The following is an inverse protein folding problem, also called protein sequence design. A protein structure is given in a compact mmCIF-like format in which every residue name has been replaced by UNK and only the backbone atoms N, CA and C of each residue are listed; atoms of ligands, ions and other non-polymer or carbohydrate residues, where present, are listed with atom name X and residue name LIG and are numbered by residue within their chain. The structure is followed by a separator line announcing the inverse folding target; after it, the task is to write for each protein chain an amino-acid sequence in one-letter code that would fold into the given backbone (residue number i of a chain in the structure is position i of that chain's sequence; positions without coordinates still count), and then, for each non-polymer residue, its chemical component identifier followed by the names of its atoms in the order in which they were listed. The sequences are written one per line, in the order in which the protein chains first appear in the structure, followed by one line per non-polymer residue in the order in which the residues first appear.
data_IF_573208490175
#
_entry.id   IF_573208490175
#
_cell.length_a   1.000
_cell.length_b   1.000
_cell.length_c   1.000
_cell.angle_alpha   90.00
_cell.angle_beta   90.00
_cell.angle_gamma   90.00
#
_symmetry.space_group_name_H-M   'P 1'
#
loop_
_entity.id
_entity.type
_entity.pdbx_description
1 polymer ?
#
# COMPACT_ATOMS: atom_id res chain seq x y z
N UNK A 1 23.35 -12.57 -12.79
CA UNK A 1 22.01 -11.30 -12.43
C UNK A 1 20.89 -11.77 -11.97
N UNK A 2 20.33 -11.73 -10.11
CA UNK A 2 19.43 -12.08 -9.91
C UNK A 2 18.27 -10.82 -10.41
N UNK A 3 17.29 -11.53 -10.70
CA UNK A 3 16.17 -10.24 -11.27
C UNK A 3 15.84 -10.13 -10.28
N UNK A 4 15.38 -8.66 -10.19
CA UNK A 4 14.92 -7.79 -9.28
C UNK A 4 13.39 -8.29 -8.73
N UNK A 5 12.92 -8.69 -9.53
CA UNK A 5 11.70 -9.91 -9.29
C UNK A 5 11.60 -10.70 -7.14
N UNK A 6 12.57 -11.51 -7.96
CA UNK A 6 12.92 -12.10 -7.04
C UNK A 6 13.90 -12.01 -5.87
N UNK A 7 14.56 -10.87 -6.02
CA UNK A 7 15.09 -10.19 -5.17
C UNK A 7 14.07 -9.31 -4.11
N UNK A 8 12.73 -9.01 -4.53
CA UNK A 8 11.95 -8.63 -3.76
C UNK A 8 10.91 -9.66 -3.13
N UNK A 9 11.04 -10.74 -3.50
CA UNK A 9 10.13 -12.12 -3.20
C UNK A 9 11.17 -12.39 -1.87
N UNK A 10 12.48 -12.76 -2.26
CA UNK A 10 13.17 -12.91 -0.71
C UNK A 10 13.28 -11.84 0.11
N UNK A 11 13.26 -9.83 -0.29
CA UNK A 11 12.88 -9.49 1.30
C UNK A 11 11.65 -9.66 1.73
N UNK A 12 11.01 -9.64 0.75
CA UNK A 12 8.83 -10.14 1.48
C UNK A 12 9.25 -11.19 2.46
N UNK A 13 10.36 -12.30 1.73
CA UNK A 13 10.20 -13.91 2.93
C UNK A 13 10.95 -13.58 4.01
N UNK A 14 11.91 -12.84 3.98
CA UNK A 14 12.66 -11.90 5.33
C UNK A 14 11.86 -11.29 6.01
N UNK A 15 11.14 -10.45 5.64
CA UNK A 15 10.39 -9.43 6.14
C UNK A 15 9.06 -10.41 7.04
N UNK A 16 8.47 -11.39 6.50
CA UNK A 16 7.43 -12.16 6.89
C UNK A 16 8.05 -12.55 8.75
N UNK A 17 9.58 -13.35 7.86
CA UNK A 17 10.19 -14.04 9.08
C UNK A 17 10.69 -13.49 10.33
N UNK A 18 10.99 -11.96 10.73
CA UNK A 18 11.33 -10.77 10.76
C UNK A 18 9.89 -10.30 11.70
N UNK A 19 8.75 -10.24 10.93
CA UNK A 19 7.43 -9.91 11.85
C UNK A 19 6.75 -10.96 12.50
N UNK A 20 7.59 -12.61 13.07
CA UNK A 20 6.70 -13.50 13.23
C UNK A 20 8.18 -13.25 14.55
N UNK A 21 9.18 -12.97 14.65
CA UNK A 21 10.14 -12.72 15.36
C UNK A 21 9.52 -11.69 16.45
N UNK A 22 9.39 -10.30 15.91
CA UNK A 22 9.20 -9.30 16.28
C UNK A 22 7.83 -8.91 17.23
N UNK A 23 7.08 -10.38 16.33
CA UNK A 23 5.17 -10.31 17.39
C UNK A 23 5.60 -11.10 18.40
N UNK A 24 6.50 -12.19 18.31
CA UNK A 24 7.09 -12.97 19.58
C UNK A 24 7.13 -12.24 20.57
N UNK A 25 8.61 -11.59 20.68
CA UNK A 25 9.52 -10.61 20.98
C UNK A 25 8.36 -9.44 21.59
N UNK A 26 7.22 -8.81 21.20
CA UNK A 26 6.31 -8.01 21.70
C UNK A 26 6.75 -6.87 21.62
N UNK A 27 7.97 -6.77 20.20
CA UNK A 27 8.60 -5.31 19.45
C UNK A 27 7.77 -4.50 18.73
N UNK A 28 6.67 -4.36 19.21
CA UNK A 28 5.49 -3.68 18.12
C UNK A 28 5.85 -2.28 17.16
N UNK A 29 6.86 -1.61 17.91
CA UNK A 29 6.97 -0.53 17.25
C UNK A 29 8.18 -1.45 16.13
N UNK A 30 9.04 -1.90 16.18
CA UNK A 30 9.29 -2.84 14.68
C UNK A 30 8.73 -3.83 14.50
N UNK A 31 7.64 -4.36 15.08
CA UNK A 31 6.36 -5.14 13.91
C UNK A 31 5.87 -4.33 13.02
N UNK A 32 5.86 -2.94 13.26
CA UNK A 32 4.96 -1.75 12.52
C UNK A 32 6.03 -1.47 11.30
N UNK A 33 7.37 -1.01 11.66
CA UNK A 33 7.99 -0.65 10.47
C UNK A 33 8.09 -1.88 9.19
N UNK A 34 8.35 -3.23 10.04
CA UNK A 34 8.37 -4.68 9.09
C UNK A 34 6.95 -4.25 8.01
N UNK A 35 5.98 -4.56 9.05
CA UNK A 35 4.22 -4.31 8.31
C UNK A 35 4.48 -3.86 6.88
N UNK A 36 4.61 -2.34 7.36
CA UNK A 36 4.88 -1.05 6.46
C UNK A 36 5.64 -1.56 5.23
N UNK A 37 7.02 -2.10 5.64
CA UNK A 37 7.98 -2.28 4.58
C UNK A 37 7.26 -4.16 3.73
N UNK A 38 7.19 -4.94 4.76
CA UNK A 38 6.13 -6.01 4.16
C UNK A 38 5.16 -5.43 3.02
N UNK A 39 4.31 -4.42 3.32
CA UNK A 39 2.91 -4.29 2.35
C UNK A 39 3.81 -3.34 1.24
N UNK A 40 4.74 -2.48 1.53
CA UNK A 40 4.85 -1.85 0.41
C UNK A 40 6.36 -2.65 -0.46
N UNK A 41 7.08 -3.49 -0.11
CA UNK A 41 7.55 -4.40 -0.90
C UNK A 41 6.72 -5.27 -2.13
N UNK A 42 5.34 -5.69 -1.17
CA UNK A 42 4.39 -6.35 -1.65
C UNK A 42 4.02 -5.53 -3.15
N UNK A 43 3.62 -4.48 -2.26
CA UNK A 43 2.93 -3.42 -3.63
C UNK A 43 4.15 -3.15 -4.75
N UNK A 44 5.27 -3.32 -4.61
CA UNK A 44 6.45 -2.96 -5.50
C UNK A 44 6.03 -4.20 -6.54
N UNK A 45 6.07 -5.61 -5.85
CA UNK A 45 6.44 -6.50 -6.88
C UNK A 45 5.00 -6.66 -7.67
N UNK A 46 4.25 -6.13 -7.36
CA UNK A 46 2.83 -6.31 -8.03
C UNK A 46 2.67 -5.08 -9.17
N UNK A 47 3.58 -3.78 -8.57
CA UNK A 47 3.58 -3.08 -9.90
C UNK A 47 4.91 -3.05 -10.82
N UNK A 48 5.73 -4.34 -10.64
CA UNK A 48 6.84 -4.40 -11.15
C UNK A 48 5.69 -5.51 -12.33
N UNK A 49 6.32 -4.90 -13.80
CA UNK A 49 5.83 -5.30 -15.08
C UNK A 49 6.99 -5.08 -15.80
N UNK A 50 7.29 -5.93 -16.53
CA UNK A 50 8.18 -6.00 -17.89
C UNK A 50 9.49 -5.45 -17.48
N UNK A 51 9.96 -5.57 -16.05
CA UNK A 51 11.70 -5.00 -16.02
C UNK A 51 11.48 -3.82 -15.53
N UNK A 52 10.58 -3.23 -14.96
CA UNK A 52 10.29 -1.37 -15.03
C UNK A 52 9.10 -1.38 -13.58
N UNK A 53 9.29 -0.63 -12.73
CA UNK A 53 8.32 -0.14 -11.50
C UNK A 53 7.59 1.12 -12.22
N UNK A 54 6.16 0.67 -12.60
CA UNK A 54 5.73 2.04 -13.10
C UNK A 54 5.30 3.15 -12.35
N UNK A 55 4.55 4.22 -12.86
CA UNK A 55 4.17 5.47 -11.99
C UNK A 55 3.52 5.18 -10.25
N UNK A 56 3.11 3.67 -10.19
CA UNK A 56 2.36 3.76 -9.14
C UNK A 56 3.36 3.03 -7.88
N UNK A 57 4.93 2.89 -8.28
CA UNK A 57 5.80 2.69 -7.64
C UNK A 57 6.44 3.89 -6.26
N UNK A 58 5.91 5.17 -7.19
CA UNK A 58 6.26 5.88 -5.93
C UNK A 58 5.27 6.54 -5.55
N UNK A 59 3.52 6.70 -5.56
CA UNK A 59 2.68 6.22 -5.19
C UNK A 59 2.96 5.65 -3.63
N UNK A 60 2.98 4.14 -4.00
CA UNK A 60 3.07 3.18 -3.09
C UNK A 60 4.46 3.69 -1.86
N UNK A 61 5.39 3.98 -2.66
CA UNK A 61 6.45 4.95 -1.32
C UNK A 61 5.92 6.25 -0.58
N UNK A 62 5.49 6.51 -0.89
CA UNK A 62 4.94 7.73 -0.36
C UNK A 62 3.23 7.06 0.66
N UNK A 63 2.48 6.43 -0.02
CA UNK A 63 1.42 5.31 1.18
C UNK A 63 2.09 5.08 1.97
N UNK A 64 3.21 4.03 2.06
CA UNK A 64 4.23 3.56 2.96
C UNK A 64 4.75 4.71 3.75
N UNK A 65 5.61 5.76 3.40
CA UNK A 65 6.03 6.62 4.21
C UNK A 65 4.87 6.93 5.21
N UNK A 66 3.41 7.25 4.90
CA UNK A 66 2.12 8.19 5.65
C UNK A 66 1.79 6.71 6.67
N UNK A 67 2.14 5.00 6.03
CA UNK A 67 1.93 4.23 6.81
C UNK A 67 2.77 4.22 8.21
N UNK A 68 3.64 4.48 8.07
CA UNK A 68 5.11 3.96 9.06
C UNK A 68 4.99 5.33 10.10
N UNK A 69 4.40 6.91 9.39
CA UNK A 69 4.19 7.79 10.75
C UNK A 69 2.91 7.34 11.32
N UNK A 70 1.94 6.82 10.42
CA UNK A 70 0.78 6.45 11.50
C UNK A 70 0.66 5.59 12.15
N UNK A 71 1.30 4.49 11.97
CA UNK A 71 1.56 3.19 13.05
C UNK A 71 2.63 3.58 14.04
N UNK A 72 3.90 4.11 13.79
CA UNK A 72 4.17 4.90 14.86
C UNK A 72 3.30 6.01 16.05
N UNK A 73 2.52 7.04 15.65
CA UNK A 73 1.98 7.55 16.01
C UNK A 73 0.81 7.16 16.63
N UNK A 74 0.42 5.93 16.40
CA UNK A 74 -0.64 5.10 17.10
C UNK A 74 0.12 4.27 18.51
N UNK A 75 1.20 4.12 18.10
CA UNK A 75 1.85 2.99 19.53
C UNK A 75 2.41 4.26 20.46
N UNK A 76 2.63 5.82 20.06
CA UNK A 76 3.18 6.47 21.02
C UNK A 76 2.07 7.13 21.81
N UNK A 77 0.65 7.50 20.99
CA UNK A 77 -0.40 7.72 21.46
C UNK A 77 -1.03 6.33 22.59
N UNK A 78 -1.02 4.96 22.02
CA UNK A 78 -1.81 4.22 22.75
C UNK A 78 -1.13 3.87 24.18
N UNK A 79 -1.77 4.11 25.25
CA UNK A 79 -1.74 4.39 26.86
C UNK A 79 -2.66 3.19 27.62
N UNK A 80 -2.49 1.72 27.72
CA UNK A 80 -3.40 0.78 27.96
C UNK A 80 -4.06 1.37 29.25
N UNK A 81 -5.20 1.43 29.68
CA UNK A 81 -6.22 1.65 31.30
C UNK A 81 -5.97 2.98 31.31
N UNK A 82 -5.70 4.39 30.54
CA UNK A 82 -5.72 5.49 30.70
C UNK A 82 -6.73 5.85 29.25
N UNK A 83 -7.97 6.86 30.27
CA UNK A 83 -8.69 7.39 29.85
C UNK A 83 -8.52 8.73 29.05
N UNK A 84 -8.82 8.90 27.65
CA UNK A 84 -8.09 9.90 27.12
C UNK A 84 -8.41 11.04 27.37
N UNK A 85 -7.75 12.39 27.23
CA UNK A 85 -8.10 13.41 27.74
C UNK A 85 -8.86 14.15 26.97
N UNK A 86 -9.17 13.67 25.62
CA UNK A 86 -9.74 14.35 24.52
C UNK A 86 -9.97 12.70 23.58
N UNK A 87 -11.45 13.33 22.77
CA UNK A 87 -11.67 12.21 21.96
C UNK A 87 -12.09 13.19 20.44
N UNK A 88 -11.43 12.63 19.30
CA UNK A 88 -11.29 12.47 18.17
C UNK A 88 -12.63 11.81 17.61
N UNK A 89 -13.36 12.82 17.41
CA UNK A 89 -14.64 12.19 16.54
C UNK A 89 -15.07 10.78 17.30
N UNK A 90 -15.64 11.09 18.35
CA UNK A 90 -15.87 9.90 19.55
C UNK A 90 -14.81 8.55 19.38
N UNK A 91 -13.72 8.95 19.16
CA UNK A 91 -12.37 7.65 19.44
C UNK A 91 -11.26 8.24 20.54
N UNK A 92 -10.63 7.37 21.30
CA UNK A 92 -9.07 7.26 21.71
C UNK A 92 -7.87 7.91 20.24
N UNK A 93 -7.30 8.94 20.60
CA UNK A 93 -6.75 9.29 19.45
C UNK A 93 -5.93 8.28 19.00
N UNK A 94 -5.20 7.39 19.72
CA UNK A 94 -4.70 5.97 18.62
C UNK A 94 -5.65 5.28 18.16
N UNK A 95 -7.14 5.20 18.60
CA UNK A 95 -7.72 4.43 17.69
C UNK A 95 -8.52 5.23 16.35
N UNK A 96 -8.39 6.70 16.58
CA UNK A 96 -9.02 7.43 15.51
C UNK A 96 -7.66 7.22 14.35
N UNK A 97 -5.91 7.46 14.63
CA UNK A 97 -5.52 7.34 13.74
C UNK A 97 -5.41 5.84 12.94
N UNK A 98 -6.11 4.73 13.81
CA UNK A 98 -6.16 3.04 13.44
C UNK A 98 -6.83 3.48 12.40
N UNK A 99 -8.44 3.60 12.39
CA UNK A 99 -9.78 3.99 11.66
C UNK A 99 -9.07 4.74 10.42
N UNK A 100 -8.78 6.21 10.67
CA UNK A 100 -9.06 6.86 9.67
C UNK A 100 -7.64 6.98 8.79
N UNK A 101 -6.56 6.68 9.52
CA UNK A 101 -5.38 6.55 8.94
C UNK A 101 -5.10 5.14 8.31
N UNK A 102 -4.54 4.32 8.72
CA UNK A 102 -4.17 3.16 8.69
C UNK A 102 -5.42 2.46 8.03
N UNK A 103 -6.70 2.45 8.54
CA UNK A 103 -8.05 1.32 7.14
C UNK A 103 -8.76 2.09 6.49
N UNK A 104 -8.81 4.03 6.16
CA UNK A 104 -9.61 4.56 5.41
C UNK A 104 -8.50 4.93 4.30
N UNK A 105 -7.21 5.70 4.75
CA UNK A 105 -6.37 5.78 4.04
C UNK A 105 -5.78 5.30 2.81
N UNK A 106 -5.66 3.65 2.72
CA UNK A 106 -6.00 3.04 2.15
C UNK A 106 -6.51 2.75 1.00
N UNK A 107 -7.72 2.70 1.39
CA UNK A 107 -9.21 2.25 0.61
C UNK A 107 -9.33 3.56 -0.47
N UNK A 108 -8.92 5.03 0.34
CA UNK A 108 -9.63 6.16 -0.72
C UNK A 108 -8.50 6.62 -1.51
N UNK A 109 -6.94 5.84 -1.31
CA UNK A 109 -5.78 6.03 -2.37
C UNK A 109 -6.28 5.10 -3.52
N UNK A 110 -6.59 3.79 -3.05
CA UNK A 110 -7.12 2.55 -3.93
C UNK A 110 -8.06 3.46 -4.76
N UNK A 111 -9.12 4.20 -4.53
CA UNK A 111 -9.73 4.34 -5.38
C UNK A 111 -9.68 5.59 -5.80
N UNK A 112 -9.36 6.53 -5.48
CA UNK A 112 -8.19 7.85 -6.14
C UNK A 112 -7.54 7.01 -7.54
N UNK A 113 -7.23 6.19 -7.46
CA UNK A 113 -6.02 5.84 -7.74
C UNK A 113 -6.80 4.96 -9.25
N UNK A 114 -8.18 4.01 -8.97
CA UNK A 114 -9.26 3.44 -9.73
C UNK A 114 -9.88 4.74 -10.44
N UNK A 115 -10.06 5.92 -10.02
CA UNK A 115 -10.65 6.63 -10.69
C UNK A 115 -10.05 7.66 -11.91
N UNK A 116 -8.88 8.21 -11.56
CA UNK A 116 -7.55 8.69 -12.35
C UNK A 116 -6.41 7.68 -13.48
N UNK A 117 -7.09 6.06 -13.37
CA UNK A 117 -6.55 5.64 -13.56
C UNK A 117 -6.74 5.62 -15.60
N UNK A 118 -7.99 6.07 -15.85
CA UNK A 118 -7.96 6.03 -17.78
C UNK A 118 -7.88 7.57 -17.93
N UNK A 119 -7.36 8.40 -17.10
CA UNK A 119 -6.42 9.20 -17.28
C UNK A 119 -5.31 9.49 -17.26
N UNK A 120 -3.98 8.47 -16.48
CA UNK A 120 -2.93 8.07 -16.40
C UNK A 120 -2.70 7.24 -17.08
N UNK A 121 -3.12 6.34 -17.43
CA UNK A 121 -2.53 4.63 -17.95
C UNK A 121 -2.85 3.96 -19.32
N UNK A 122 -4.01 4.97 -19.64
CA UNK A 122 -4.57 3.94 -20.90
C UNK A 122 -4.51 6.12 -22.08
N UNK A 123 -3.85 6.54 -22.90
CA UNK A 123 -3.70 7.76 -23.90
C UNK A 123 -5.22 7.22 -24.80
N UNK A 124 -5.93 8.19 -24.81
CA UNK A 124 -7.16 8.36 -25.78
C UNK A 124 -6.93 7.75 -26.77
N UNK A 125 -5.53 7.78 -27.07
CA UNK A 125 -5.26 7.19 -28.72
C UNK A 125 -5.34 5.46 -28.31
N UNK A 126 -4.48 4.92 -27.71
CA UNK A 126 -4.75 3.26 -27.50
C UNK A 126 -6.03 3.25 -27.06
N UNK A 127 -7.02 3.48 -27.00
CA UNK A 127 -8.02 3.19 -26.17
C UNK A 127 -9.08 3.07 -27.39
N UNK A 128 -8.90 4.20 -28.48
CA UNK A 128 -9.91 4.17 -29.71
C UNK A 128 -8.94 3.02 -31.11
N UNK A 129 -7.56 2.73 -30.51
CA UNK A 129 -6.76 1.55 -31.16
C UNK A 129 -7.42 0.24 -30.55
N UNK A 130 -7.60 -0.06 -29.15
CA UNK A 130 -8.53 -1.43 -28.91
C UNK A 130 -9.73 -1.77 -29.62
N UNK A 131 -10.47 -0.27 -29.63
CA UNK A 131 -12.23 -0.18 -29.37
C UNK A 131 -12.07 -0.62 -31.14
N UNK A 132 -10.97 -0.05 -31.97
CA UNK A 132 -11.44 -0.62 -33.58
C UNK A 132 -10.71 -1.80 -34.11
N UNK A 133 -9.96 -2.26 -32.86
CA UNK A 133 -9.48 -3.75 -33.28
C UNK A 133 -10.78 -4.74 -33.34
N UNK A 134 -11.35 -4.27 -32.14
CA UNK A 134 -12.40 -4.62 -31.24
C UNK A 134 -13.64 -4.66 -32.14
N UNK A 135 -14.10 -3.83 -32.57
CA UNK A 135 -14.77 -3.43 -34.07
C UNK A 135 -14.38 -4.54 -35.39
N UNK A 136 -13.47 -4.36 -36.07
CA UNK A 136 -13.22 -5.03 -36.70
C UNK A 136 -13.24 -7.16 -36.44
N UNK A 137 -13.02 -7.48 -35.56
CA UNK A 137 -12.83 -8.91 -35.16
C UNK A 137 -14.66 -8.98 -34.84
N UNK A 138 -15.72 -7.79 -34.55
CA UNK A 138 -16.86 -8.21 -34.94
C UNK A 138 -17.88 -8.27 -36.37
N UNK A 139 -17.07 -7.52 -37.14
CA UNK A 139 -17.29 -6.91 -38.41
C UNK A 139 -17.06 -8.31 -39.49
N UNK A 140 -16.19 -9.22 -39.16
CA UNK A 140 -15.64 -10.15 -39.60
C UNK A 140 -16.38 -11.60 -39.03
N UNK A 141 -17.16 -11.66 -38.38
CA UNK A 141 -18.01 -12.88 -38.30
C UNK A 141 -19.30 -12.62 -38.78
#
# INVERSE_FOLDING_TARGET
MRDFRDTLVYILAALCALLMIAALLKWYIVFSILTVCAIVTYGLLGAYKKGQIGPTGLTLLVVGAVLIVAFIALFSLWKPGQLPEKLILGFHPATAILVYVIWLFPIITGVVYALTFKSFTLPPEEFEQIKNIAKKQNEGR
#
